data_IF_236774029646
#
_entry.id   IF_236774029646
#
_cell.length_a   1.000
_cell.length_b   1.000
_cell.length_c   1.000
_cell.angle_alpha   90.00
_cell.angle_beta   90.00
_cell.angle_gamma   90.00
#
_symmetry.space_group_name_H-M   'P 1'
#
loop_
_entity.id
_entity.type
_entity.pdbx_description
1 polymer ?
#
# COMPACT_ATOMS: atom_id res chain seq x y z
N UNK A 1 -20.35 22.15 3.32
CA UNK A 1 -19.16 21.82 2.98
C UNK A 1 -19.39 20.50 2.44
N UNK A 2 -19.30 20.15 1.37
CA UNK A 2 -19.27 18.30 0.30
C UNK A 2 -18.13 17.68 0.56
N UNK A 3 -18.54 16.86 1.86
CA UNK A 3 -17.37 15.59 2.19
C UNK A 3 -17.68 14.37 0.82
N UNK A 4 -16.97 14.91 -0.11
CA UNK A 4 -16.74 13.45 -0.71
C UNK A 4 -16.48 12.33 -0.19
N UNK A 5 -17.43 11.30 0.42
CA UNK A 5 -17.55 10.22 0.90
C UNK A 5 -17.02 9.22 -0.09
N UNK A 6 -16.29 8.68 -0.35
CA UNK A 6 -15.30 7.28 -1.49
C UNK A 6 -16.06 6.11 -0.58
N UNK A 7 -16.88 5.45 -0.71
CA UNK A 7 -17.52 4.46 0.02
C UNK A 7 -17.06 3.34 -1.28
N UNK A 8 -15.88 2.84 -0.76
CA UNK A 8 -15.01 1.65 -1.27
C UNK A 8 -16.08 0.20 -0.72
N UNK A 9 -16.54 -0.28 -1.68
CA UNK A 9 -17.37 -1.77 -1.38
C UNK A 9 -16.15 -2.61 -1.60
N UNK A 10 -16.35 -3.32 0.04
CA UNK A 10 -15.30 -4.71 -0.08
C UNK A 10 -16.16 -5.79 0.37
N UNK A 11 -17.43 -5.89 -0.17
CA UNK A 11 -18.30 -7.05 -0.34
C UNK A 11 -18.35 -7.95 -1.74
N UNK A 12 -17.20 -8.58 -1.15
CA UNK A 12 -17.65 -9.88 -2.17
C UNK A 12 -15.85 -10.47 -2.27
N UNK A 13 -15.28 -11.74 -1.42
CA UNK A 13 -14.01 -12.00 -1.26
C UNK A 13 -13.41 -12.38 -2.77
N UNK A 14 -13.38 -11.69 -3.73
CA UNK A 14 -12.58 -11.32 -4.65
C UNK A 14 -11.58 -9.71 -4.89
N UNK A 15 -10.58 -10.23 -3.55
CA UNK A 15 -9.45 -9.68 -4.52
C UNK A 15 -8.85 -8.77 -5.51
N UNK A 16 -9.54 -7.67 -5.03
CA UNK A 16 -8.28 -6.35 -5.71
C UNK A 16 -7.67 -6.21 -5.10
N UNK A 17 -6.25 -6.17 -6.00
CA UNK A 17 -4.96 -6.08 -5.32
C UNK A 17 -4.95 -4.90 -4.75
N UNK A 18 -4.17 -4.74 -3.70
CA UNK A 18 -3.40 -3.19 -3.25
C UNK A 18 -2.12 -3.39 -2.89
N UNK A 19 -1.59 -2.50 -3.38
CA UNK A 19 0.14 -2.17 -3.25
C UNK A 19 0.22 -1.74 -1.28
N UNK A 20 0.22 -2.81 -0.51
CA UNK A 20 0.73 -2.68 0.94
C UNK A 20 2.66 -1.90 1.10
N UNK A 21 2.84 -0.69 1.57
CA UNK A 21 4.24 -0.66 1.85
C UNK A 21 4.15 0.21 3.22
N UNK A 22 5.32 -0.88 3.27
CA UNK A 22 5.84 -0.57 4.22
C UNK A 22 7.14 0.26 4.69
N UNK A 23 7.50 1.30 5.02
CA UNK A 23 8.16 2.72 5.45
C UNK A 23 8.99 2.12 6.06
N UNK A 24 10.44 2.41 5.83
CA UNK A 24 11.57 2.49 6.10
C UNK A 24 11.65 2.79 7.92
N UNK A 25 12.55 2.29 8.86
CA UNK A 25 12.25 2.57 10.27
C UNK A 25 13.01 3.97 9.86
N UNK A 26 12.81 4.77 11.40
CA UNK A 26 13.08 6.21 11.39
C UNK A 26 12.13 6.99 10.36
N UNK A 27 11.49 6.87 9.68
CA UNK A 27 10.65 8.00 8.48
C UNK A 27 9.44 7.69 9.29
N UNK A 28 8.56 8.76 8.95
CA UNK A 28 7.37 9.50 8.81
C UNK A 28 7.25 9.77 7.27
N UNK A 29 5.69 9.65 6.62
CA UNK A 29 5.48 9.83 5.67
C UNK A 29 4.46 11.49 5.86
N UNK A 30 4.96 12.87 5.24
CA UNK A 30 4.58 13.53 5.07
C UNK A 30 3.71 14.04 4.41
N UNK A 31 3.42 13.12 3.25
CA UNK A 31 2.48 13.64 1.87
C UNK A 31 2.47 12.37 1.31
N UNK A 32 1.27 11.83 0.42
CA UNK A 32 0.73 10.81 0.05
C UNK A 32 -0.13 11.06 -1.10
N UNK A 33 0.17 10.34 -2.09
CA UNK A 33 -1.19 10.42 -2.95
C UNK A 33 -1.93 10.07 -2.91
N UNK A 34 -3.10 10.11 -3.51
CA UNK A 34 -4.68 10.36 -3.11
C UNK A 34 -5.47 8.95 -3.22
N UNK A 35 -4.74 7.82 -3.82
CA UNK A 35 -4.93 6.93 -3.71
C UNK A 35 -4.52 6.00 -2.99
N UNK A 36 -3.15 6.76 -1.80
CA UNK A 36 -2.80 5.51 -1.06
C UNK A 36 -3.08 6.30 0.22
N UNK A 37 -3.29 5.76 1.60
CA UNK A 37 -3.66 6.35 2.83
C UNK A 37 -2.82 5.28 3.85
N UNK A 38 -2.69 5.44 5.06
CA UNK A 38 -2.65 4.52 6.00
C UNK A 38 -3.54 3.40 6.57
N UNK A 39 -2.53 2.01 6.77
CA UNK A 39 -3.78 1.31 6.48
C UNK A 39 -4.10 1.02 8.26
N UNK A 40 -5.35 1.97 8.35
CA UNK A 40 -6.15 1.57 9.80
C UNK A 40 -7.37 1.39 9.30
N UNK A 41 -8.17 0.82 9.03
CA UNK A 41 -9.62 0.56 8.79
C UNK A 41 -10.22 2.02 9.80
N UNK A 42 -10.93 3.17 9.92
CA UNK A 42 -11.95 3.79 10.28
C UNK A 42 -10.89 4.69 11.54
N UNK A 43 -9.91 4.67 11.52
CA UNK A 43 -8.96 5.20 12.73
C UNK A 43 -8.39 6.45 12.28
N UNK A 44 -9.37 7.52 12.63
CA UNK A 44 -8.58 9.15 11.87
C UNK A 44 -7.74 9.50 13.02
N UNK A 45 -6.99 8.74 13.83
CA UNK A 45 -5.10 9.31 14.54
C UNK A 45 -4.42 8.15 13.62
N UNK A 46 -4.46 7.28 13.04
CA UNK A 46 -3.87 6.57 11.61
C UNK A 46 -2.60 7.37 12.06
N UNK A 47 -1.69 6.63 12.09
CA UNK A 47 -0.26 7.00 12.70
C UNK A 47 0.53 7.48 11.01
N UNK A 48 1.34 8.20 10.58
CA UNK A 48 1.86 9.09 9.72
C UNK A 48 3.36 7.46 9.50
N UNK A 49 3.22 7.02 10.04
CA UNK A 49 4.33 5.88 10.49
C UNK A 49 3.84 4.56 9.27
N UNK A 50 2.95 4.48 9.12
CA UNK A 50 2.39 3.39 8.36
C UNK A 50 2.04 2.38 9.11
N UNK A 51 1.60 0.84 8.50
CA UNK A 51 2.03 0.64 6.91
C UNK A 51 1.20 1.45 5.74
N UNK A 52 0.99 1.79 4.46
CA UNK A 52 -0.07 2.59 3.66
C UNK A 52 -0.30 1.61 2.38
N UNK A 53 -1.63 1.46 2.48
CA UNK A 53 -2.44 0.88 1.41
C UNK A 53 -2.79 1.53 0.01
N UNK A 54 -1.73 1.45 -1.30
CA UNK A 54 -2.45 1.88 -1.74
C UNK A 54 -2.93 1.39 -3.22
N UNK A 55 -4.38 1.90 -3.44
CA UNK A 55 -5.23 1.23 -4.34
C UNK A 55 -4.61 1.48 -5.49
N UNK A 56 -4.72 0.14 -6.38
CA UNK A 56 -4.83 0.00 -8.01
C UNK A 56 -6.31 0.64 -8.78
N UNK A 57 -6.22 0.65 -9.80
CA UNK A 57 -6.75 1.63 -10.53
C UNK A 57 -8.11 0.67 -11.06
N UNK A 58 -7.79 -0.56 -11.04
CA UNK A 58 -9.31 -1.76 -10.82
C UNK A 58 -9.11 -2.72 -10.48
N UNK A 59 -9.98 -3.81 -10.86
CA UNK A 59 -10.12 -5.18 -10.19
C UNK A 59 -9.15 -6.09 -11.19
N UNK A 60 -9.11 -5.61 -12.23
CA UNK A 60 -8.35 -6.30 -13.61
C UNK A 60 -7.85 -5.02 -13.82
N UNK A 61 -6.57 -5.34 -13.62
CA UNK A 61 -5.03 -4.91 -14.28
C UNK A 61 -4.50 -5.34 -15.34
N UNK A 62 -4.85 -4.42 -16.84
CA UNK A 62 -4.33 -5.07 -17.87
C UNK A 62 -2.49 -5.45 -17.67
N UNK A 63 -1.95 -6.36 -18.04
CA UNK A 63 -0.86 -6.92 -18.85
C UNK A 63 -0.40 -5.53 -19.31
N UNK A 64 1.20 -5.11 -18.23
CA UNK A 64 2.15 -3.85 -18.58
C UNK A 64 1.30 -2.85 -18.46
N UNK A 65 0.36 -2.90 -17.46
CA UNK A 65 -0.62 -1.07 -17.04
C UNK A 65 0.50 -0.94 -15.69
N UNK A 66 1.21 0.25 -15.67
CA UNK A 66 2.07 0.60 -14.94
C UNK A 66 0.99 1.62 -14.11
N UNK A 67 0.65 1.56 -12.72
CA UNK A 67 0.20 2.14 -11.25
C UNK A 67 1.40 3.00 -10.50
N UNK A 68 1.24 4.21 -10.99
CA UNK A 68 1.80 5.24 -10.04
C UNK A 68 1.48 5.80 -8.89
N UNK A 69 2.08 5.52 -7.81
CA UNK A 69 1.81 6.39 -6.47
C UNK A 69 3.07 6.90 -6.09
N UNK A 70 3.09 7.74 -4.84
CA UNK A 70 3.74 8.45 -4.52
C UNK A 70 3.81 8.69 -3.04
N UNK A 71 4.71 8.69 -2.13
CA UNK A 71 5.11 8.81 -1.08
C UNK A 71 6.05 9.45 -0.62
N UNK A 72 5.81 10.74 0.28
CA UNK A 72 6.89 11.57 0.69
C UNK A 72 7.13 11.20 2.35
N UNK A 73 8.29 10.67 2.60
CA UNK A 73 8.63 10.72 3.64
C UNK A 73 9.74 11.78 4.12
N UNK A 74 9.70 11.92 5.09
CA UNK A 74 10.62 12.89 6.25
C UNK A 74 11.54 11.41 7.06
N UNK A 75 12.75 11.52 6.99
CA UNK A 75 13.90 11.00 8.09
C UNK A 75 13.83 11.69 9.09
N UNK A 76 12.95 11.09 10.25
CA UNK A 76 12.97 11.41 11.97
C UNK A 76 14.29 11.13 12.52
N UNK A 77 14.91 9.96 12.58
CA UNK A 77 16.31 9.07 12.73
C UNK A 77 17.02 8.00 11.57
N UNK A 78 18.09 8.94 11.78
CA UNK A 78 18.82 8.09 10.94
C UNK A 78 19.52 6.16 11.64
N UNK A 79 18.58 5.38 10.85
CA UNK A 79 18.69 3.87 11.18
C UNK A 79 19.73 3.81 9.61
N UNK A 80 20.91 3.15 10.27
CA UNK A 80 21.91 2.35 9.07
C UNK A 80 21.19 0.89 7.99
N UNK A 81 21.38 1.26 7.02
CA UNK A 81 20.40 0.56 6.04
C UNK A 81 18.98 0.30 6.59
N UNK A 82 18.33 1.37 7.00
CA UNK A 82 17.10 1.06 6.47
C UNK A 82 16.42 0.90 5.32
N UNK A 83 15.65 -0.40 5.25
CA UNK A 83 14.85 -0.79 4.38
C UNK A 83 13.02 -0.71 4.68
N UNK A 84 12.53 -0.67 3.69
CA UNK A 84 10.72 -0.42 3.91
C UNK A 84 10.84 -1.53 2.66
N UNK A 85 9.64 -1.55 2.37
CA UNK A 85 9.02 -2.31 0.81
C UNK A 85 7.36 -1.93 0.80
N UNK A 86 7.34 -2.37 -0.51
CA UNK A 86 5.98 -2.60 -1.08
C UNK A 86 5.62 -4.39 -1.69
N UNK A 87 4.46 -4.70 -1.24
CA UNK A 87 3.74 -5.87 -1.36
C UNK A 87 3.10 -6.07 -1.84
N UNK A 88 2.49 -6.21 -2.88
CA UNK A 88 1.37 -6.91 -3.92
C UNK A 88 0.26 -8.02 -3.08
N UNK A 89 -0.52 -7.46 -1.79
CA UNK A 89 -2.07 -8.05 -1.60
C UNK A 89 -2.97 -8.08 -2.01
N UNK A 90 -3.55 -9.49 -1.92
CA UNK A 90 -5.03 -9.61 -2.22
C UNK A 90 -5.94 -10.34 -1.06
N UNK A 91 -6.03 -9.33 -0.36
CA UNK A 91 -6.72 -9.68 1.36
C UNK A 91 -7.13 -8.39 1.94
N UNK A 92 -7.23 -8.09 3.32
CA UNK A 92 -7.23 -7.17 4.08
C UNK A 92 -5.89 -7.18 4.03
N UNK A 93 -5.19 -8.07 4.54
CA UNK A 93 -3.42 -7.75 4.97
C UNK A 93 -2.30 -8.19 4.66
N UNK A 94 -1.32 -8.75 4.44
CA UNK A 94 -0.26 -9.43 3.89
C UNK A 94 -0.32 -10.25 4.80
N UNK A 95 -1.04 -10.80 6.00
CA UNK A 95 -0.94 -11.95 6.77
C UNK A 95 -2.02 -13.00 6.25
N UNK A 96 -3.56 -12.40 5.75
CA UNK A 96 -4.64 -12.82 5.17
C UNK A 96 -4.79 -12.51 3.85
N UNK A 97 -3.48 -12.34 2.97
CA UNK A 97 -3.22 -12.28 1.52
C UNK A 97 -3.66 -13.66 0.41
N UNK A 98 -4.95 -13.47 -0.01
CA UNK A 98 -4.96 -14.83 -0.93
C UNK A 98 -4.52 -14.79 -2.23
N UNK A 99 -3.37 -15.28 -3.06
CA UNK A 99 -3.18 -15.74 -4.39
C UNK A 99 -4.32 -16.29 -4.92
N UNK A 100 -4.56 -15.16 -6.24
CA UNK A 100 -5.40 -15.76 -7.09
C UNK A 100 -4.79 -16.43 -7.95
N UNK A 101 -5.37 -17.08 -8.57
CA UNK A 101 -5.05 -18.87 -9.32
C UNK A 101 -4.45 -18.04 -10.93
N UNK A 102 -5.09 -17.01 -10.93
CA UNK A 102 -4.27 -16.99 -12.50
C UNK A 102 -3.11 -16.39 -12.15
N UNK A 103 -2.35 -15.86 -11.16
CA UNK A 103 -1.22 -15.14 -11.18
C UNK A 103 -0.50 -16.06 -10.02
N UNK A 104 0.31 -17.89 -10.53
CA UNK A 104 0.69 -18.60 -9.76
C UNK A 104 1.93 -17.97 -8.99
N UNK A 105 2.63 -16.53 -9.76
CA UNK A 105 4.51 -16.73 -9.57
C UNK A 105 4.52 -15.50 -8.73
N UNK A 106 4.52 -15.72 -8.03
CA UNK A 106 4.77 -14.74 -6.56
C UNK A 106 6.46 -13.87 -6.76
N UNK A 107 7.26 -14.10 -7.33
CA UNK A 107 8.46 -13.56 -7.29
C UNK A 107 8.37 -12.36 -7.80
N UNK A 108 7.60 -11.29 -8.55
CA UNK A 108 7.46 -9.98 -8.57
C UNK A 108 6.40 -8.98 -7.80
N UNK A 109 6.29 -9.74 -6.96
CA UNK A 109 4.82 -8.92 -6.06
C UNK A 109 5.99 -8.32 -4.84
N UNK A 110 6.74 -7.88 -4.98
CA UNK A 110 7.65 -7.27 -3.81
C UNK A 110 8.85 -6.21 -4.42
N UNK A 111 8.97 -5.18 -3.90
CA UNK A 111 10.33 -4.32 -4.02
C UNK A 111 10.72 -3.69 -2.67
N UNK A 112 11.88 -3.78 -2.61
CA UNK A 112 12.75 -3.13 -1.66
C UNK A 112 12.83 -1.63 -1.39
N UNK A 113 12.42 -1.07 -0.71
CA UNK A 113 12.52 0.81 -0.69
C UNK A 113 13.70 1.06 0.57
N UNK A 114 14.56 1.27 0.05
CA UNK A 114 15.66 2.20 0.38
C UNK A 114 15.76 3.34 0.48
N UNK A 115 16.32 3.86 1.56
CA UNK A 115 16.57 5.18 1.80
C UNK A 115 17.88 5.89 1.96
N UNK A 116 18.30 6.66 1.66
CA UNK A 116 19.88 6.56 1.63
C UNK A 116 20.11 7.29 2.98
#
# INVERSE_FOLDING_TARGET
MAGLVFARDRSGGEGVPTAWVTLPPGTTAVGHSVNCAPWQENNPAAEAKGPYVCSLPGIIVPKGQVTNFSLTVRVDDVVTHAKGGVQLVWGPDPADSHRPAFDPDSRNDSAVLTVN
#
